data_IF_615798792339
#
_entry.id   IF_615798792339
#
_cell.length_a   1.000
_cell.length_b   1.000
_cell.length_c   1.000
_cell.angle_alpha   90.00
_cell.angle_beta   90.00
_cell.angle_gamma   90.00
#
_symmetry.space_group_name_H-M   'P 1'
#
loop_
_entity.id
_entity.type
_entity.pdbx_description
1 polymer ?
#
# COMPACT_ATOMS: atom_id res chain seq x y z
N UNK A 1 34.48 5.18 -44.71
CA UNK A 1 33.23 4.43 -44.95
C UNK A 1 32.92 3.38 -43.67
N UNK A 2 32.88 3.66 -42.18
CA UNK A 2 32.82 2.13 -41.17
C UNK A 2 31.87 1.48 -41.60
N UNK A 3 31.34 0.53 -42.04
CA UNK A 3 30.54 -0.80 -41.96
C UNK A 3 30.62 -1.39 -40.64
N UNK A 4 29.59 -0.57 -40.08
CA UNK A 4 29.31 -1.30 -39.06
C UNK A 4 28.40 -2.44 -39.47
N UNK A 5 29.30 -3.74 -38.82
CA UNK A 5 28.55 -4.95 -39.04
C UNK A 5 27.93 -5.16 -37.67
N UNK A 6 26.48 -5.02 -37.67
CA UNK A 6 25.42 -5.15 -36.62
C UNK A 6 25.41 -6.69 -36.64
N UNK A 7 26.43 -7.97 -36.21
CA UNK A 7 26.45 -9.18 -35.70
C UNK A 7 25.88 -9.26 -34.23
N UNK A 8 25.40 -8.75 -34.28
CA UNK A 8 23.77 -9.09 -33.26
C UNK A 8 23.58 -10.51 -33.26
N UNK A 9 24.64 -11.06 -32.20
CA UNK A 9 24.24 -12.60 -32.53
C UNK A 9 22.79 -13.18 -32.02
N UNK A 10 22.36 -13.53 -33.25
CA UNK A 10 20.84 -14.14 -32.89
C UNK A 10 20.51 -14.85 -32.10
N UNK A 11 21.90 -15.90 -31.25
CA UNK A 11 21.53 -16.68 -30.43
C UNK A 11 21.02 -16.07 -29.28
N UNK A 12 21.39 -15.15 -28.56
CA UNK A 12 21.32 -14.13 -27.56
C UNK A 12 20.08 -13.55 -27.46
N UNK A 13 18.98 -13.10 -28.54
CA UNK A 13 17.89 -12.68 -28.59
C UNK A 13 16.80 -13.27 -28.25
N UNK A 14 16.78 -14.45 -27.58
CA UNK A 14 15.73 -14.90 -26.76
C UNK A 14 16.18 -14.90 -25.34
N UNK A 15 17.34 -14.96 -25.38
CA UNK A 15 17.62 -14.46 -23.76
C UNK A 15 17.64 -12.86 -23.08
N UNK A 16 17.92 -12.19 -24.05
CA UNK A 16 17.91 -10.64 -24.03
C UNK A 16 15.90 -10.59 -23.67
N UNK A 17 15.13 -10.96 -24.19
CA UNK A 17 13.39 -10.82 -24.24
C UNK A 17 12.97 -11.38 -22.99
N UNK A 18 13.85 -12.74 -22.62
CA UNK A 18 13.63 -13.67 -20.84
C UNK A 18 13.79 -12.12 -20.11
N UNK A 19 14.96 -12.00 -20.12
CA UNK A 19 15.16 -11.03 -19.14
C UNK A 19 14.62 -9.91 -19.32
N UNK A 20 14.05 -9.05 -20.17
CA UNK A 20 13.21 -8.22 -20.54
C UNK A 20 11.76 -8.43 -20.03
N UNK A 21 11.43 -9.88 -20.31
CA UNK A 21 10.16 -10.48 -19.56
C UNK A 21 9.59 -10.39 -18.35
N UNK A 22 11.08 -10.32 -17.88
CA UNK A 22 11.04 -11.09 -16.19
C UNK A 22 10.91 -9.56 -15.43
N UNK A 23 11.52 -8.38 -16.24
CA UNK A 23 11.89 -6.93 -15.10
C UNK A 23 10.25 -6.44 -15.38
N UNK A 24 9.26 -6.54 -16.17
CA UNK A 24 8.05 -6.23 -16.69
C UNK A 24 7.25 -6.89 -15.60
N UNK A 25 7.46 -8.03 -14.49
CA UNK A 25 6.91 -8.39 -13.35
C UNK A 25 6.39 -7.64 -12.38
N UNK A 26 7.13 -6.67 -11.92
CA UNK A 26 7.47 -6.24 -10.51
C UNK A 26 6.23 -5.30 -10.57
N UNK A 27 5.05 -5.85 -10.76
CA UNK A 27 3.90 -5.13 -10.66
C UNK A 27 3.41 -4.94 -9.21
N UNK A 28 2.73 -3.03 -9.22
CA UNK A 28 2.44 -2.45 -7.51
C UNK A 28 1.56 -3.38 -6.88
N UNK A 29 2.22 -4.22 -6.21
CA UNK A 29 1.67 -5.16 -5.05
C UNK A 29 1.36 -4.34 -3.68
N UNK A 30 0.10 -4.46 -3.68
CA UNK A 30 -0.33 -4.51 -2.16
C UNK A 30 0.69 -4.63 -1.40
N UNK A 31 1.33 -4.19 -0.59
CA UNK A 31 2.06 -3.92 0.48
C UNK A 31 1.37 -5.12 1.47
N UNK A 32 1.86 -6.22 2.24
CA UNK A 32 1.59 -6.84 3.28
C UNK A 32 1.19 -6.13 4.42
N UNK A 33 0.45 -6.48 5.10
CA UNK A 33 0.20 -5.88 6.79
C UNK A 33 0.29 -7.45 7.67
N UNK A 34 0.05 -7.20 8.88
CA UNK A 34 0.02 -8.03 9.69
C UNK A 34 -1.46 -7.40 10.52
N UNK A 35 -2.53 -8.09 10.19
CA UNK A 35 -4.00 -7.79 11.14
C UNK A 35 -3.56 -7.27 12.56
N UNK A 36 -2.87 -8.37 13.20
CA UNK A 36 -2.87 -8.49 14.65
C UNK A 36 -2.26 -6.75 15.36
N UNK A 37 -1.14 -6.55 14.31
CA UNK A 37 -0.46 -5.07 14.35
C UNK A 37 -1.09 -4.19 14.11
N UNK A 38 -2.01 -4.08 13.27
CA UNK A 38 -3.08 -3.36 12.67
C UNK A 38 -4.15 -2.92 13.93
N UNK A 39 -4.38 -4.14 14.12
CA UNK A 39 -5.40 -3.89 15.81
C UNK A 39 -4.81 -3.11 16.69
N UNK A 40 -3.29 -3.50 16.83
CA UNK A 40 -2.69 -2.67 18.04
C UNK A 40 -2.45 -1.04 17.71
N UNK A 41 -1.96 -0.73 16.14
CA UNK A 41 -1.63 0.52 15.75
C UNK A 41 -3.30 1.12 16.11
N UNK A 42 -4.33 0.63 15.36
CA UNK A 42 -5.47 1.15 15.95
C UNK A 42 -5.94 1.83 16.92
N UNK A 43 -5.54 1.14 17.80
CA UNK A 43 -5.50 1.25 19.45
C UNK A 43 -4.72 2.63 19.64
N UNK A 44 -3.19 2.21 19.59
CA UNK A 44 -2.15 3.14 20.04
C UNK A 44 -2.50 4.24 19.20
N UNK A 45 -3.17 4.65 17.73
CA UNK A 45 -2.74 6.01 17.65
C UNK A 45 -4.99 6.57 17.87
N UNK A 46 -5.67 5.93 18.66
CA UNK A 46 -7.14 5.85 19.01
C UNK A 46 -7.87 6.64 18.24
N UNK A 47 -7.82 5.82 17.06
CA UNK A 47 -8.42 6.01 15.92
C UNK A 47 -10.05 4.95 16.20
N UNK A 48 -10.04 4.23 17.15
CA UNK A 48 -11.45 4.20 17.57
C UNK A 48 -12.42 5.40 18.11
N UNK A 49 -11.68 6.25 18.62
CA UNK A 49 -12.35 7.57 19.31
C UNK A 49 -13.16 8.29 18.63
N UNK A 50 -12.85 7.67 17.41
CA UNK A 50 -13.78 8.61 16.19
C UNK A 50 -14.57 7.28 15.52
N UNK A 51 -13.85 6.51 14.98
CA UNK A 51 -14.46 5.45 13.87
C UNK A 51 -15.46 4.23 14.80
N UNK A 52 -15.12 4.51 16.57
CA UNK A 52 -15.84 2.76 16.83
C UNK A 52 -14.56 1.93 17.31
N UNK A 53 -15.02 0.97 18.34
CA UNK A 53 -13.56 0.38 17.91
C UNK A 53 -13.80 -1.21 17.21
N UNK A 54 -14.63 -0.96 16.14
CA UNK A 54 -15.08 -1.95 15.36
C UNK A 54 -14.48 -1.64 13.84
N UNK A 55 -14.54 -0.08 13.77
CA UNK A 55 -14.39 0.82 13.08
C UNK A 55 -15.63 0.59 11.61
N UNK A 56 -16.63 0.63 12.75
CA UNK A 56 -18.60 0.63 12.56
C UNK A 56 -19.25 1.46 12.87
N UNK A 57 -19.05 1.64 14.23
CA UNK A 57 -19.61 2.44 15.10
C UNK A 57 -19.45 3.46 15.70
N UNK A 58 -18.83 4.49 15.67
CA UNK A 58 -18.27 5.68 15.63
C UNK A 58 -19.37 6.48 15.44
N UNK A 59 -18.98 7.81 15.03
CA UNK A 59 -19.15 9.06 14.48
C UNK A 59 -18.51 9.08 13.31
N UNK A 60 -17.22 8.97 12.94
CA UNK A 60 -16.57 9.09 11.84
C UNK A 60 -17.26 7.85 11.09
N UNK A 61 -17.09 8.21 9.57
CA UNK A 61 -17.15 7.51 8.88
C UNK A 61 -16.72 6.11 8.95
N UNK A 62 -17.54 4.93 8.90
CA UNK A 62 -17.12 3.78 8.51
C UNK A 62 -15.83 3.28 7.82
N UNK A 63 -14.58 2.47 8.75
CA UNK A 63 -13.72 2.17 7.96
C UNK A 63 -13.31 0.77 8.28
N UNK A 64 -14.25 -0.34 8.55
CA UNK A 64 -14.22 -1.97 8.36
C UNK A 64 -14.58 -2.13 7.22
N UNK A 65 -14.19 -3.22 6.43
CA UNK A 65 -14.72 -3.70 5.51
C UNK A 65 -14.50 -3.40 4.24
N UNK A 66 -12.79 -2.38 4.19
CA UNK A 66 -12.73 -1.79 3.40
C UNK A 66 -12.18 -2.47 2.23
N UNK A 67 -13.17 -1.45 0.94
CA UNK A 67 -13.18 -2.14 -0.33
C UNK A 67 -12.26 -1.12 -0.85
N UNK A 68 -11.87 0.10 -0.48
CA UNK A 68 -10.73 0.98 -1.32
C UNK A 68 -9.25 0.22 -1.29
N UNK A 69 -8.55 0.81 -2.39
CA UNK A 69 -7.35 0.30 -2.61
C UNK A 69 -6.11 0.48 -1.32
N UNK A 70 -5.10 -0.12 -1.41
CA UNK A 70 -4.07 0.25 0.02
C UNK A 70 -3.51 1.45 -0.64
N UNK A 71 -3.44 2.26 -1.95
CA UNK A 71 -2.80 3.87 -2.07
C UNK A 71 -3.52 4.70 -1.45
N UNK A 72 -5.33 4.87 -2.06
CA UNK A 72 -6.14 5.16 -1.41
C UNK A 72 -6.32 5.47 0.26
N UNK A 73 -6.40 4.35 0.91
CA UNK A 73 -5.92 4.28 2.04
C UNK A 73 -4.89 5.02 2.84
N UNK A 74 -3.86 4.89 2.06
CA UNK A 74 -2.96 5.28 2.79
C UNK A 74 -2.71 6.91 2.70
N UNK A 75 -3.37 7.06 1.40
CA UNK A 75 -3.65 8.64 1.11
C UNK A 75 -4.38 9.79 2.17
N UNK A 76 -5.55 8.77 2.33
CA UNK A 76 -6.67 8.72 3.74
C UNK A 76 -5.47 9.22 5.18
N UNK A 77 -5.04 8.11 5.20
CA UNK A 77 -4.21 8.33 6.80
C UNK A 77 -2.82 9.63 6.73
N UNK A 78 -2.68 9.75 5.24
CA UNK A 78 -1.31 10.75 5.37
C UNK A 78 -2.45 12.37 5.02
N UNK A 79 -2.82 12.30 4.32
CA UNK A 79 -4.14 13.55 4.89
C UNK A 79 -5.49 13.29 4.16
N UNK A 80 -6.24 13.23 5.01
CA UNK A 80 -7.70 13.20 4.85
C UNK A 80 -8.08 14.33 4.04
N UNK A 81 -8.47 15.32 4.25
CA UNK A 81 -8.47 16.56 3.54
C UNK A 81 -9.75 17.15 4.05
N UNK A 82 -9.77 16.45 6.09
CA UNK A 82 -10.75 16.75 6.78
C UNK A 82 -10.02 17.68 8.02
N UNK A 83 -10.72 18.54 8.19
CA UNK A 83 -10.08 19.29 9.65
C UNK A 83 -10.59 18.46 10.97
N UNK A 84 -11.28 17.58 10.95
CA UNK A 84 -11.61 16.71 12.07
C UNK A 84 -10.26 15.47 11.94
N UNK A 85 -10.05 14.67 11.23
CA UNK A 85 -9.21 13.57 10.71
C UNK A 85 -7.76 14.78 10.44
N UNK A 86 -7.38 13.71 12.16
CA UNK A 86 -5.19 14.44 12.36
C UNK A 86 -4.94 13.93 10.94
N UNK A 87 -3.79 14.64 10.30
CA UNK A 87 -2.95 14.31 9.54
C UNK A 87 -1.74 13.44 9.98
N UNK A 88 -1.23 12.25 9.73
CA UNK A 88 -0.49 10.83 9.85
C UNK A 88 0.28 10.66 9.31
N UNK A 89 1.97 11.57 9.15
CA UNK A 89 3.00 11.82 8.45
C UNK A 89 3.97 10.45 8.95
N UNK A 90 4.46 10.29 7.72
CA UNK A 90 5.07 8.82 7.89
C UNK A 90 6.11 8.83 9.44
N UNK A 91 7.10 9.54 10.06
CA UNK A 91 7.18 9.87 11.61
C UNK A 91 6.28 9.29 12.46
N UNK A 92 5.31 9.47 12.26
CA UNK A 92 4.28 9.06 13.39
C UNK A 92 3.36 7.62 13.21
N UNK A 93 3.72 6.76 11.92
CA UNK A 93 2.85 5.78 11.45
C UNK A 93 3.72 5.24 10.19
N UNK A 94 4.51 4.61 9.94
CA UNK A 94 5.04 4.17 9.23
C UNK A 94 4.62 3.40 8.09
N UNK A 95 4.84 3.30 6.70
CA UNK A 95 4.36 2.91 5.83
C UNK A 95 3.51 1.21 5.80
N UNK A 96 4.86 0.59 6.70
CA UNK A 96 4.39 -0.86 7.23
C UNK A 96 3.28 -0.74 7.91
N UNK A 97 2.82 0.42 9.31
CA UNK A 97 2.19 0.36 10.05
C UNK A 97 0.40 0.68 9.40
N UNK A 98 0.83 1.59 7.91
CA UNK A 98 -0.25 1.97 7.78
C UNK A 98 -0.66 0.32 6.77
N UNK A 99 0.43 -0.73 6.44
CA UNK A 99 0.23 -1.65 5.75
C UNK A 99 -0.72 -2.77 6.23
N UNK A 100 -0.26 -2.75 7.56
CA UNK A 100 -0.91 -3.79 9.27
C UNK A 100 -2.16 -2.90 9.62
N UNK A 101 -2.53 -1.45 9.32
CA UNK A 101 -3.66 -0.77 9.90
C UNK A 101 -4.49 -1.40 8.27
N UNK A 102 -4.25 -1.56 7.48
CA UNK A 102 -5.19 -1.97 6.02
C UNK A 102 -5.80 -3.11 6.20
N UNK A 103 -4.69 -3.78 6.46
CA UNK A 103 -4.94 -5.41 6.27
C UNK A 103 -5.99 -6.02 7.88
N UNK A 104 -6.17 -4.80 8.58
CA UNK A 104 -6.63 -5.38 10.34
C UNK A 104 -8.08 -4.64 9.81
N UNK A 105 -8.73 -3.83 9.04
CA UNK A 105 -9.53 -2.81 8.75
C UNK A 105 -10.23 -3.46 7.00
N UNK A 106 -9.69 -4.23 6.38
CA UNK A 106 -10.17 -5.20 5.53
C UNK A 106 -11.14 -6.24 6.28
N UNK A 107 -10.00 -7.05 7.30
CA UNK A 107 -10.47 -8.17 7.67
C UNK A 107 -11.37 -8.34 8.61
N UNK A 108 -12.12 -7.04 8.53
CA UNK A 108 -13.42 -6.94 9.73
C UNK A 108 -14.95 -7.24 9.25
#
# INVERSE_FOLDING_TARGET
>A
MAKYSSNLNLKWMPFLLLILGILIVSGCSTPTGNPDDGKRWYSMHNCFACHGPNGNDGKAPVVNNLEMSYWRFEKIIRDAGSPIMPKYPEEKISDQDVADLYAFLKAK
#
